data_IF_029491072868
#
_entry.id   IF_029491072868
#
_cell.length_a   1.000
_cell.length_b   1.000
_cell.length_c   1.000
_cell.angle_alpha   90.00
_cell.angle_beta   90.00
_cell.angle_gamma   90.00
#
_symmetry.space_group_name_H-M   'P 1'
#
loop_
_entity.id
_entity.type
_entity.pdbx_description
1 polymer ?
#
# COMPACT_ATOMS: atom_id res chain seq x y z
N UNK A 1 -27.22 20.68 -5.66
CA UNK A 1 -27.52 19.08 -5.53
C UNK A 1 -27.43 18.26 -6.66
N UNK A 2 -27.34 19.00 -7.82
CA UNK A 2 -26.70 18.03 -9.40
C UNK A 2 -25.22 17.67 -9.06
N UNK A 3 -24.41 18.54 -8.31
CA UNK A 3 -23.02 18.23 -8.36
C UNK A 3 -23.19 17.10 -7.09
N UNK A 4 -23.65 16.98 -6.44
CA UNK A 4 -23.66 15.95 -4.83
C UNK A 4 -24.26 14.66 -5.94
N UNK A 5 -25.02 14.91 -6.72
CA UNK A 5 -25.82 13.51 -7.46
C UNK A 5 -24.38 13.12 -8.28
N UNK A 6 -23.73 13.69 -8.79
CA UNK A 6 -22.95 13.36 -9.59
C UNK A 6 -21.57 12.83 -8.88
N UNK A 7 -21.18 13.31 -7.91
CA UNK A 7 -20.56 13.43 -7.21
C UNK A 7 -20.79 11.39 -6.42
N UNK A 8 -22.20 11.15 -6.18
CA UNK A 8 -22.34 9.65 -5.94
C UNK A 8 -22.37 9.08 -6.55
N UNK A 9 -23.16 9.18 -8.27
CA UNK A 9 -22.63 8.62 -9.19
C UNK A 9 -21.30 8.00 -9.36
N UNK A 10 -20.37 9.15 -9.95
CA UNK A 10 -19.35 8.36 -9.65
C UNK A 10 -18.47 7.60 -8.48
N UNK A 11 -19.08 7.86 -7.58
CA UNK A 11 -18.41 7.09 -6.38
C UNK A 11 -18.94 5.83 -6.67
N UNK A 12 -20.26 5.70 -6.75
CA UNK A 12 -20.55 4.29 -6.81
C UNK A 12 -19.65 3.52 -8.51
N UNK A 13 -19.82 3.99 -9.16
CA UNK A 13 -19.14 3.57 -10.49
C UNK A 13 -17.64 3.48 -10.26
N UNK A 14 -17.07 4.17 -9.37
CA UNK A 14 -15.68 3.98 -9.06
C UNK A 14 -15.85 2.69 -8.02
N UNK A 15 -16.47 2.41 -7.37
CA UNK A 15 -16.79 1.41 -6.25
C UNK A 15 -17.17 0.26 -6.73
N UNK A 16 -17.97 -0.25 -7.61
CA UNK A 16 -17.99 -1.13 -8.26
C UNK A 16 -17.23 -1.69 -9.19
N UNK A 17 -16.26 -0.71 -10.38
CA UNK A 17 -15.04 -1.06 -10.84
C UNK A 17 -13.46 -1.11 -10.22
N UNK A 18 -13.41 -0.71 -8.94
CA UNK A 18 -12.80 -1.10 -8.13
C UNK A 18 -12.32 -2.11 -7.48
N UNK A 19 -14.31 -2.23 -7.07
CA UNK A 19 -13.96 -3.65 -6.40
C UNK A 19 -13.86 -4.81 -7.27
N UNK A 20 -14.25 -4.91 -8.75
CA UNK A 20 -13.52 -6.32 -9.36
C UNK A 20 -11.97 -5.62 -9.52
N UNK A 21 -11.54 -4.49 -9.86
CA UNK A 21 -9.71 -4.58 -10.14
C UNK A 21 -9.17 -5.39 -8.80
N UNK A 22 -9.49 -4.48 -7.49
CA UNK A 22 -8.92 -5.32 -6.27
C UNK A 22 -9.31 -6.81 -6.14
N UNK A 23 -10.26 -7.83 -6.73
CA UNK A 23 -10.20 -9.22 -6.72
C UNK A 23 -9.72 -9.39 -7.84
N UNK A 24 -8.68 -8.95 -8.98
CA UNK A 24 -7.62 -9.47 -9.86
C UNK A 24 -5.90 -9.42 -8.82
N UNK A 25 -5.73 -10.71 -8.67
CA UNK A 25 -4.35 -10.19 -8.02
C UNK A 25 -3.30 -9.80 -8.43
N UNK A 26 -2.67 -9.54 -8.00
CA UNK A 26 -0.91 -8.17 -8.15
C UNK A 26 -1.85 -7.01 -8.91
N UNK A 27 -2.74 -6.70 -8.27
CA UNK A 27 -2.90 -5.44 -9.07
C UNK A 27 -2.19 -4.11 -7.92
N UNK A 28 -2.30 -3.12 -8.64
CA UNK A 28 -1.32 -1.75 -8.15
C UNK A 28 -2.21 -0.75 -8.37
N UNK A 29 -2.49 0.05 -7.12
CA UNK A 29 -2.94 1.37 -6.62
C UNK A 29 -2.41 2.41 -7.73
N UNK A 30 -1.41 2.32 -7.48
CA UNK A 30 -0.79 3.45 -8.55
C UNK A 30 -1.24 3.20 -10.01
N UNK A 31 -0.48 2.44 -9.56
CA UNK A 31 -1.23 1.62 -11.89
C UNK A 31 -2.40 1.97 -12.32
N UNK A 32 -3.66 1.67 -11.49
CA UNK A 32 -4.73 1.39 -12.10
C UNK A 32 -5.80 2.69 -11.57
N UNK A 33 -5.94 3.31 -10.23
CA UNK A 33 -5.87 4.10 -9.92
C UNK A 33 -5.58 6.16 -10.89
N UNK A 34 -4.38 5.60 -10.45
CA UNK A 34 -3.76 7.15 -10.96
C UNK A 34 -4.01 7.58 -12.21
N UNK A 35 -4.18 6.47 -13.39
CA UNK A 35 -4.54 6.57 -14.70
C UNK A 35 -5.44 7.74 -15.04
N UNK A 36 -6.83 6.71 -14.24
CA UNK A 36 -7.95 7.18 -14.43
C UNK A 36 -7.80 8.37 -13.78
N UNK A 37 -7.81 9.14 -12.67
CA UNK A 37 -7.72 10.32 -11.66
C UNK A 37 -6.92 10.78 -12.92
N UNK A 38 -5.97 10.95 -13.47
CA UNK A 38 -5.55 11.74 -14.80
C UNK A 38 -6.49 12.05 -15.70
N UNK A 39 -6.73 10.77 -16.08
CA UNK A 39 -7.93 11.43 -16.95
C UNK A 39 -9.37 12.16 -16.95
N UNK A 40 -9.59 11.65 -16.23
CA UNK A 40 -10.49 12.43 -14.73
C UNK A 40 -10.29 14.13 -14.94
N UNK A 41 -9.06 14.44 -14.91
CA UNK A 41 -8.84 15.49 -14.01
C UNK A 41 -8.55 16.23 -15.26
N UNK A 42 -7.81 15.69 -16.75
CA UNK A 42 -7.62 16.14 -18.10
C UNK A 42 -8.76 16.35 -18.70
N UNK A 43 -10.45 15.40 -18.51
CA UNK A 43 -11.67 15.40 -19.18
C UNK A 43 -12.46 16.90 -18.61
N UNK A 44 -11.68 17.57 -17.66
CA UNK A 44 -12.36 18.94 -17.03
C UNK A 44 -13.08 18.48 -15.62
N UNK A 45 -13.12 17.12 -15.59
CA UNK A 45 -14.56 16.87 -14.31
C UNK A 45 -14.47 17.13 -13.22
N UNK A 46 -15.29 18.51 -12.48
CA UNK A 46 -15.27 18.92 -11.06
C UNK A 46 -14.15 18.66 -10.08
N UNK A 47 -13.42 19.00 -9.27
CA UNK A 47 -12.42 18.48 -8.49
C UNK A 47 -13.12 17.17 -7.45
N UNK A 48 -14.52 18.29 -6.96
CA UNK A 48 -15.32 17.52 -6.06
C UNK A 48 -15.62 16.27 -6.15
N UNK A 49 -15.58 15.72 -7.48
CA UNK A 49 -16.43 14.51 -8.17
C UNK A 49 -15.06 13.46 -8.68
N UNK A 50 -13.93 14.06 -8.74
CA UNK A 50 -12.85 13.68 -8.62
C UNK A 50 -12.36 13.12 -7.56
N UNK A 51 -12.03 13.65 -6.55
CA UNK A 51 -12.06 13.68 -4.64
C UNK A 51 -13.07 12.17 -4.57
N UNK A 52 -14.15 12.47 -4.50
CA UNK A 52 -14.74 11.91 -4.01
C UNK A 52 -15.23 9.92 -4.72
N UNK A 53 -14.88 10.37 -6.51
CA UNK A 53 -14.88 8.87 -7.07
C UNK A 53 -13.12 8.23 -6.56
N UNK A 54 -12.44 9.24 -6.32
CA UNK A 54 -10.82 8.52 -5.69
C UNK A 54 -10.96 7.90 -4.34
N UNK A 55 -11.52 8.60 -3.73
CA UNK A 55 -12.12 8.08 -2.20
C UNK A 55 -12.69 6.74 -2.27
N UNK A 56 -13.89 6.70 -3.14
CA UNK A 56 -14.88 5.72 -3.21
C UNK A 56 -13.33 4.24 -3.57
N UNK A 57 -12.74 4.81 -4.59
CA UNK A 57 -11.90 3.77 -5.96
C UNK A 57 -10.87 3.00 -4.39
N UNK A 58 -9.87 3.74 -3.87
CA UNK A 58 -9.37 3.48 -2.52
C UNK A 58 -10.40 2.42 -1.49
N UNK A 59 -11.31 2.69 -0.85
CA UNK A 59 -11.93 2.48 -0.36
C UNK A 59 -12.22 0.16 -0.62
N UNK A 60 -12.88 0.64 -1.99
CA UNK A 60 -13.17 -0.38 -2.82
C UNK A 60 -11.90 -1.09 -2.96
N UNK A 61 -11.25 -0.80 -3.31
CA UNK A 61 -9.63 -1.62 -3.52
C UNK A 61 -9.47 -2.44 -2.42
N UNK A 62 -8.95 -1.50 -1.78
CA UNK A 62 -8.54 -2.06 -0.43
C UNK A 62 -9.29 -3.30 -0.15
N UNK A 63 -10.37 -2.94 0.17
CA UNK A 63 -11.42 -3.81 0.78
C UNK A 63 -11.79 -5.50 -0.13
N UNK A 64 -11.32 -4.88 -0.97
CA UNK A 64 -11.35 -6.31 -2.25
C UNK A 64 -10.18 -7.15 -2.40
N UNK A 65 -9.20 -6.09 -2.07
CA UNK A 65 -7.38 -6.75 -1.89
C UNK A 65 -7.54 -7.94 -1.12
N UNK A 66 -8.13 -7.66 0.02
CA UNK A 66 -7.84 -8.69 1.04
C UNK A 66 -8.60 -9.99 0.93
N UNK A 67 -9.57 -10.46 -0.06
CA UNK A 67 -10.34 -11.62 -0.86
C UNK A 67 -9.16 -12.59 -1.31
N UNK A 68 -8.37 -12.00 -2.24
CA UNK A 68 -7.33 -13.01 -3.22
C UNK A 68 -6.60 -13.33 -2.12
N UNK A 69 -5.83 -12.48 -1.12
CA UNK A 69 -5.00 -12.85 -0.26
C UNK A 69 -5.27 -13.88 0.94
N UNK A 70 -6.90 -13.62 1.33
CA UNK A 70 -6.95 -14.40 2.57
C UNK A 70 -7.81 -16.16 1.94
N UNK A 71 -7.94 -16.32 0.59
CA UNK A 71 -8.33 -16.98 -0.29
C UNK A 71 -7.31 -17.74 -0.79
N UNK A 72 -6.46 -17.24 -1.48
CA UNK A 72 -5.61 -17.91 -2.49
C UNK A 72 -3.95 -17.95 -1.84
N UNK A 73 -3.53 -16.89 -0.96
CA UNK A 73 -2.76 -16.88 -0.50
C UNK A 73 -1.68 -16.06 -1.05
N UNK A 74 -2.54 -15.14 -2.11
CA UNK A 74 -1.90 -14.20 -3.29
C UNK A 74 -2.20 -13.27 -2.73
N UNK A 75 -0.80 -11.78 -2.87
CA UNK A 75 -1.52 -10.90 -2.98
C UNK A 75 -2.35 -10.24 -3.80
N UNK A 76 -3.41 -9.37 -3.15
CA UNK A 76 -4.37 -8.59 -4.16
C UNK A 76 -3.57 -7.56 -5.04
N UNK A 77 -2.63 -6.87 -3.82
CA UNK A 77 -1.74 -5.82 -4.53
C UNK A 77 -0.73 -5.38 -3.54
N UNK A 78 0.36 -4.96 -3.36
CA UNK A 78 1.57 -4.78 -3.17
C UNK A 78 1.41 -4.50 -1.53
N UNK A 79 0.25 -3.58 -0.76
CA UNK A 79 0.13 -3.83 0.35
C UNK A 79 -0.31 -5.19 0.96
N UNK A 80 -1.12 -6.10 0.05
CA UNK A 80 -1.17 -7.61 0.62
C UNK A 80 0.21 -8.41 1.02
N UNK A 81 0.65 -8.10 0.59
CA UNK A 81 2.28 -8.75 0.84
C UNK A 81 2.77 -9.34 2.35
N UNK A 82 2.39 -8.72 2.89
CA UNK A 82 2.32 -8.93 4.54
C UNK A 82 1.31 -9.83 5.45
N UNK A 83 0.19 -10.08 5.16
CA UNK A 83 -1.16 -10.56 5.31
C UNK A 83 -0.52 -12.07 4.80
N UNK A 84 -0.01 -12.44 3.91
CA UNK A 84 0.51 -13.81 3.28
C UNK A 84 1.10 -14.67 4.19
N UNK A 85 1.90 -14.88 4.73
CA UNK A 85 2.21 -15.44 5.74
C UNK A 85 1.24 -15.66 7.09
N UNK A 86 0.27 -15.32 7.08
CA UNK A 86 -0.70 -14.86 8.41
C UNK A 86 -2.19 -15.86 7.80
N UNK A 87 -2.03 -15.11 6.53
CA UNK A 87 -3.19 -16.04 5.42
C UNK A 87 -2.72 -17.71 5.21
N UNK A 88 -1.68 -17.87 5.07
CA UNK A 88 -0.80 -19.41 5.25
C UNK A 88 -1.45 -20.05 6.23
N UNK A 89 -0.87 -19.14 7.43
CA UNK A 89 -0.75 -19.86 8.68
C UNK A 89 -2.47 -20.24 9.05
N UNK A 90 -3.03 -19.31 8.44
CA UNK A 90 -4.59 -19.59 8.86
C UNK A 90 -5.60 -20.23 7.57
N UNK A 91 -5.03 -20.51 6.59
CA UNK A 91 -5.22 -21.58 5.69
C UNK A 91 -4.86 -23.24 5.87
N UNK A 92 -3.14 -23.30 6.56
CA UNK A 92 -3.46 -24.51 7.66
C UNK A 92 -3.75 -24.94 8.64
N UNK A 93 -4.77 -23.59 9.54
CA UNK A 93 -5.85 -24.41 10.68
C UNK A 93 -7.43 -24.21 9.68
N UNK A 94 -7.55 -24.77 8.16
CA UNK A 94 -8.75 -24.13 7.80
C UNK A 94 -9.64 -22.98 7.85
N UNK A 95 -9.31 -21.67 7.94
CA UNK A 95 -10.03 -21.08 9.09
C UNK A 95 -9.87 -19.64 7.26
N UNK A 96 -9.47 -20.10 6.24
CA UNK A 96 -9.39 -18.98 5.17
C UNK A 96 -10.56 -17.92 5.41
N UNK A 97 -11.65 -18.22 5.51
CA UNK A 97 -13.03 -17.54 5.03
C UNK A 97 -13.37 -16.97 6.45
N UNK A 98 -12.89 -17.49 7.82
CA UNK A 98 -12.37 -16.50 9.23
C UNK A 98 -11.65 -15.67 8.91
N UNK A 99 -10.67 -15.41 8.59
CA UNK A 99 -9.89 -14.45 8.03
C UNK A 99 -10.21 -13.67 7.33
N UNK A 100 -11.10 -13.99 6.14
CA UNK A 100 -11.35 -12.94 5.07
C UNK A 100 -12.77 -12.22 5.83
N UNK A 101 -13.23 -12.53 6.29
CA UNK A 101 -14.37 -11.78 6.96
C UNK A 101 -14.14 -10.75 8.24
N UNK A 102 -13.05 -11.32 8.95
CA UNK A 102 -12.46 -10.09 9.53
C UNK A 102 -11.50 -9.23 9.35
N UNK A 103 -10.92 -9.90 7.89
CA UNK A 103 -10.42 -8.93 7.25
C UNK A 103 -11.27 -7.60 6.86
N UNK A 104 -12.16 -8.03 5.88
CA UNK A 104 -13.22 -6.82 5.68
C UNK A 104 -14.23 -6.30 6.94
N UNK A 105 -14.22 -6.75 8.07
CA UNK A 105 -14.48 -5.57 8.94
C UNK A 105 -13.68 -4.74 9.67
N UNK A 106 -12.26 -5.14 9.75
CA UNK A 106 -11.21 -4.57 9.91
C UNK A 106 -10.93 -3.11 8.83
N UNK A 107 -11.11 -3.39 7.50
CA UNK A 107 -11.24 -2.27 6.25
C UNK A 107 -12.28 -1.84 6.96
N UNK A 108 -13.72 -1.95 7.17
CA UNK A 108 -14.64 -1.01 7.27
C UNK A 108 -14.19 -0.03 8.38
N UNK A 109 -13.96 -0.76 10.04
CA UNK A 109 -13.23 -0.17 10.60
C UNK A 109 -11.84 0.84 10.55
N UNK A 110 -11.21 0.53 9.98
CA UNK A 110 -10.33 1.48 9.29
C UNK A 110 -10.63 2.54 8.79
N UNK A 111 -11.62 2.26 7.43
CA UNK A 111 -12.08 3.40 6.71
C UNK A 111 -13.13 4.71 7.99
N UNK A 112 -13.64 4.39 8.50
CA UNK A 112 -14.54 5.09 9.57
C UNK A 112 -13.98 5.61 10.75
N UNK A 113 -12.58 5.08 11.35
CA UNK A 113 -12.04 6.14 12.14
C UNK A 113 -10.84 6.40 11.50
N UNK A 114 -10.48 6.74 10.10
CA UNK A 114 -8.75 7.09 9.66
C UNK A 114 -9.77 8.33 8.90
N UNK A 115 -11.12 8.69 8.61
CA UNK A 115 -11.88 9.62 7.75
C UNK A 115 -11.62 11.11 8.91
N UNK A 116 -12.31 10.98 9.88
CA UNK A 116 -12.53 11.78 11.23
C UNK A 116 -11.05 12.45 11.53
N UNK A 117 -10.31 11.45 11.83
CA UNK A 117 -8.49 11.89 12.13
C UNK A 117 -7.72 12.40 10.82
N UNK A 118 -7.99 12.10 10.05
CA UNK A 118 -7.07 12.81 9.07
C UNK A 118 -7.87 14.16 8.25
N UNK A 119 -8.99 14.07 8.26
CA UNK A 119 -9.46 15.58 8.35
C UNK A 119 -9.20 16.78 9.45
N UNK A 120 -9.55 16.44 10.53
CA UNK A 120 -9.19 17.21 11.70
C UNK A 120 -7.49 17.06 11.88
N UNK A 121 -7.25 16.62 11.72
CA UNK A 121 -5.37 16.45 11.66
C UNK A 121 -5.14 17.02 10.40
N UNK A 122 -5.10 16.57 9.48
CA UNK A 122 -4.53 17.75 8.30
C UNK A 122 -4.98 19.06 8.43
N UNK A 123 -6.29 19.70 8.93
CA UNK A 123 -6.67 21.15 9.42
C UNK A 123 -5.89 21.58 10.51
N UNK A 124 -5.69 21.27 11.65
CA UNK A 124 -4.43 21.54 11.94
C UNK A 124 -3.11 21.52 11.45
N UNK A 125 -2.56 20.84 10.59
CA UNK A 125 -1.09 20.95 10.75
C UNK A 125 -0.90 21.69 9.17
N UNK A 126 -2.27 22.59 8.77
CA UNK A 126 -2.39 23.61 7.56
C UNK A 126 -1.11 25.01 7.88
N UNK A 127 -1.27 25.49 9.61
CA UNK A 127 -0.35 26.41 9.50
C UNK A 127 1.21 26.24 9.78
N UNK A 128 1.38 24.81 9.78
CA UNK A 128 3.14 24.09 9.79
C UNK A 128 3.24 24.00 8.12
N UNK A 129 2.29 23.96 7.06
CA UNK A 129 2.73 23.33 5.98
C UNK A 129 4.48 23.68 5.46
N UNK A 130 4.16 24.88 5.49
CA UNK A 130 6.22 25.38 5.44
C UNK A 130 7.17 24.51 5.81
N UNK A 131 6.98 24.39 7.51
CA UNK A 131 7.93 23.05 7.89
C UNK A 131 7.61 22.28 7.75
N UNK A 132 6.88 21.44 7.28
CA UNK A 132 6.48 20.27 6.39
C UNK A 132 7.18 19.90 5.42
N UNK A 133 7.53 20.77 4.39
CA UNK A 133 7.80 20.89 3.26
C UNK A 133 9.15 21.33 3.52
N UNK A 134 9.87 21.74 4.28
CA UNK A 134 11.64 21.68 4.58
C UNK A 134 11.63 20.28 4.97
N UNK A 135 11.29 20.09 6.27
CA UNK A 135 11.64 18.56 7.06
C UNK A 135 11.30 17.49 6.23
N UNK A 136 10.29 17.27 5.28
CA UNK A 136 9.80 16.05 4.82
C UNK A 136 10.73 14.67 4.26
N UNK A 137 12.21 15.36 3.54
CA UNK A 137 12.88 14.36 3.40
C UNK A 137 13.86 13.91 4.65
N UNK A 138 13.54 14.71 5.86
CA UNK A 138 14.28 13.52 7.01
C UNK A 138 13.46 12.88 7.85
N UNK A 139 11.70 13.38 7.61
CA UNK A 139 11.22 12.85 8.18
C UNK A 139 11.04 11.05 7.40
N UNK A 140 11.11 11.10 6.14
CA UNK A 140 10.71 9.58 5.29
C UNK A 140 12.53 8.83 5.88
N UNK A 141 13.68 9.76 6.07
CA UNK A 141 14.68 9.07 6.49
C UNK A 141 14.57 8.25 7.93
N UNK A 142 13.90 9.39 8.88
CA UNK A 142 13.97 8.67 9.92
C UNK A 142 12.78 7.82 10.41
N UNK A 143 11.94 7.63 9.01
CA UNK A 143 10.71 6.41 9.39
C UNK A 143 11.61 5.92 8.69
N UNK A 144 12.37 5.73 7.48
CA UNK A 144 13.19 4.46 7.37
C UNK A 144 14.27 3.79 8.68
N UNK A 145 14.52 4.52 9.14
CA UNK A 145 15.18 4.18 10.66
C UNK A 145 14.19 3.19 11.76
N UNK A 146 13.00 4.10 11.65
CA UNK A 146 12.35 3.12 12.95
C UNK A 146 11.87 2.45 12.70
N UNK A 147 11.08 1.91 11.31
CA UNK A 147 10.83 0.62 10.90
C UNK A 147 11.56 -0.04 10.87
N UNK A 148 12.94 0.31 10.41
CA UNK A 148 14.02 -0.87 10.64
C UNK A 148 14.61 -1.54 11.76
N UNK A 149 14.58 -0.39 13.28
CA UNK A 149 14.55 -0.96 14.44
C UNK A 149 13.53 -1.51 15.07
N UNK A 150 12.06 -1.04 14.25
CA UNK A 150 11.17 -2.34 14.74
C UNK A 150 10.82 -3.63 14.19
N UNK A 151 11.70 -3.80 13.21
CA UNK A 151 12.23 -5.36 12.31
C UNK A 151 12.80 -6.34 13.03
N UNK A 152 12.40 -7.42 12.62
CA UNK A 152 13.16 -8.81 13.43
C UNK A 152 14.61 -8.57 13.02
N UNK A 153 15.35 -8.37 12.26
CA UNK A 153 16.40 -7.95 11.89
C UNK A 153 17.46 -6.57 11.72
N UNK A 154 16.74 -5.94 13.38
CA UNK A 154 17.00 -4.80 13.54
C UNK A 154 18.47 -4.08 13.00
N UNK A 155 19.32 -4.89 13.14
CA UNK A 155 20.94 -4.21 13.03
C UNK A 155 21.31 -4.01 10.96
N UNK A 156 20.51 -5.49 10.63
CA UNK A 156 20.66 -5.67 9.40
C UNK A 156 19.94 -4.64 8.75
N UNK A 157 18.64 -4.50 8.93
CA UNK A 157 17.69 -3.69 8.17
C UNK A 157 18.08 -1.87 8.33
N UNK A 158 18.07 -1.79 9.56
CA UNK A 158 19.36 -0.09 9.69
C UNK A 158 20.63 0.06 9.14
N UNK A 159 21.49 -1.10 8.76
CA UNK A 159 22.96 -0.91 8.09
C UNK A 159 21.93 -0.87 6.38
N UNK A 160 20.93 -1.62 6.54
CA UNK A 160 20.55 -1.70 4.50
C UNK A 160 20.09 -0.46 4.07
N UNK A 161 19.27 0.21 5.00
CA UNK A 161 18.50 1.93 4.80
C UNK A 161 19.34 2.42 3.56
N UNK A 162 21.34 2.73 4.13
CA UNK A 162 21.83 3.83 3.64
C UNK A 162 22.09 2.95 1.79
N UNK A 163 22.76 1.67 1.74
CA UNK A 163 23.14 1.36 0.84
C UNK A 163 21.95 0.99 0.20
N UNK A 164 20.43 0.83 -0.04
CA UNK A 164 19.69 0.42 -0.77
C UNK A 164 19.43 1.94 -1.15
N UNK A 165 19.17 2.77 -0.16
CA UNK A 165 18.56 4.39 -0.84
C UNK A 165 19.24 4.72 -1.65
N UNK A 166 20.86 4.39 -1.62
CA UNK A 166 21.80 5.23 -2.56
C UNK A 166 22.02 4.39 -3.69
N UNK A 167 21.74 3.07 -4.28
CA UNK A 167 21.34 2.32 -5.21
C UNK A 167 20.39 3.24 -5.96
N UNK A 168 18.96 3.21 -4.94
CA UNK A 168 18.03 3.59 -5.75
C UNK A 168 18.40 5.07 -6.02
N UNK A 169 18.79 6.13 -5.63
CA UNK A 169 18.99 7.45 -5.82
C UNK A 169 20.13 7.31 -7.44
N UNK A 170 20.81 6.83 -7.05
CA UNK A 170 21.92 6.69 -7.98
C UNK A 170 21.22 6.29 -9.57
N UNK A 171 20.41 4.97 -9.35
CA UNK A 171 19.48 4.03 -10.20
C UNK A 171 18.58 5.15 -11.06
N UNK A 172 18.12 6.00 -10.27
CA UNK A 172 17.18 6.95 -10.03
C UNK A 172 17.39 8.03 -11.02
N UNK A 173 18.88 8.66 -10.86
CA UNK A 173 19.80 9.83 -11.55
C UNK A 173 20.39 9.51 -12.95
N UNK A 174 20.58 8.01 -13.10
CA UNK A 174 21.12 7.14 -14.02
C UNK A 174 20.08 7.27 -15.23
N UNK A 175 18.87 6.86 -14.98
CA UNK A 175 17.38 6.35 -15.38
C UNK A 175 16.94 8.00 -16.21
N UNK A 176 16.73 8.83 -15.29
CA UNK A 176 16.19 10.41 -15.26
C UNK A 176 16.99 11.04 -16.24
N UNK A 177 18.23 10.80 -16.49
CA UNK A 177 19.18 10.96 -17.07
C UNK A 177 18.99 10.92 -18.99
N UNK A 178 18.84 9.13 -18.96
CA UNK A 178 18.17 8.67 -19.85
C UNK A 178 16.76 8.91 -21.22
N UNK A 179 15.60 9.17 -19.70
CA UNK A 179 14.31 8.87 -20.20
C UNK A 179 13.83 10.26 -19.96
N UNK A 180 14.53 11.28 -19.32
CA UNK A 180 13.84 12.83 -19.32
C UNK A 180 13.46 13.11 -18.16
N UNK A 181 12.52 11.88 -17.24
CA UNK A 181 11.61 12.27 -16.38
C UNK A 181 12.16 11.18 -14.96
N UNK A 182 11.73 11.53 -13.97
CA UNK A 182 11.86 9.90 -12.61
C UNK A 182 10.61 8.94 -13.06
N UNK A 183 11.33 7.58 -12.60
CA UNK A 183 10.77 6.19 -12.39
C UNK A 183 9.86 6.36 -11.40
N UNK A 184 8.65 6.58 -10.71
CA UNK A 184 8.19 6.07 -9.50
C UNK A 184 7.55 4.62 -9.63
N UNK A 185 6.76 3.66 -10.56
CA UNK A 185 6.48 2.92 -10.71
C UNK A 185 7.55 1.98 -10.64
N UNK A 186 8.48 2.26 -11.51
CA UNK A 186 9.34 1.11 -11.84
C UNK A 186 10.01 0.49 -10.84
N UNK A 187 10.46 1.71 -9.96
CA UNK A 187 11.21 1.47 -8.52
C UNK A 187 10.36 0.84 -7.31
N UNK A 188 8.90 1.10 -7.56
CA UNK A 188 7.97 0.50 -6.34
C UNK A 188 7.68 -1.00 -7.04
N UNK A 189 7.39 -1.30 -7.99
CA UNK A 189 7.12 -2.36 -8.30
C UNK A 189 7.81 -3.43 -8.56
N UNK A 190 9.54 -2.90 -8.64
CA UNK A 190 10.74 -3.45 -8.02
C UNK A 190 10.76 -4.16 -6.83
N UNK A 191 10.34 -2.78 -5.87
CA UNK A 191 10.56 -3.38 -4.66
C UNK A 191 9.62 -4.72 -4.34
N UNK A 192 7.90 -4.55 -4.59
CA UNK A 192 7.47 -5.20 -4.60
C UNK A 192 7.44 -6.35 -5.36
N UNK A 193 8.02 -6.35 -6.39
CA UNK A 193 8.51 -7.74 -6.39
C UNK A 193 9.41 -9.33 -6.26
N UNK A 194 10.47 -8.09 -5.61
CA UNK A 194 11.48 -8.47 -5.40
C UNK A 194 11.51 -10.27 -4.23
N UNK A 195 10.81 -10.04 -3.33
CA UNK A 195 10.66 -11.56 -2.99
C UNK A 195 10.12 -12.80 -3.86
N UNK A 196 9.29 -12.21 -4.54
CA UNK A 196 8.89 -13.02 -5.43
C UNK A 196 9.71 -13.30 -7.08
N UNK A 197 10.30 -12.46 -7.32
CA UNK A 197 12.24 -12.44 -8.24
C UNK A 197 12.83 -13.28 -7.74
N UNK A 198 13.36 -13.51 -6.48
CA UNK A 198 14.67 -13.75 -6.30
C UNK A 198 14.17 -15.45 -5.87
N UNK A 199 12.77 -15.53 -5.85
CA UNK A 199 12.59 -17.07 -5.40
C UNK A 199 12.31 -17.89 -6.79
N UNK A 200 11.80 -17.27 -8.10
CA UNK A 200 12.01 -17.56 -9.33
C UNK A 200 13.54 -18.02 -9.66
N UNK A 201 14.51 -16.44 -9.21
CA UNK A 201 15.71 -16.88 -9.87
C UNK A 201 16.30 -17.78 -8.77
N UNK A 202 15.94 -18.51 -8.04
CA UNK A 202 16.29 -19.44 -6.91
C UNK A 202 16.42 -20.58 -7.60
N UNK A 203 14.76 -20.46 -7.70
CA UNK A 203 13.73 -22.00 -8.64
C UNK A 203 15.01 -22.26 -9.64
N UNK A 204 15.29 -21.44 -10.53
CA UNK A 204 16.28 -21.66 -11.35
C UNK A 204 17.44 -22.63 -11.20
N UNK A 205 18.00 -22.61 -9.99
CA UNK A 205 18.97 -23.32 -9.40
C UNK A 205 18.46 -24.83 -9.42
N UNK A 206 19.24 -26.17 -10.19
CA UNK A 206 18.45 -27.28 -10.16
C UNK A 206 18.32 -27.95 -8.97
N UNK A 207 19.33 -27.99 -8.07
CA UNK A 207 19.72 -28.56 -6.63
C UNK A 207 18.14 -28.09 -6.01
N UNK A 208 17.75 -27.00 -5.93
CA UNK A 208 16.88 -26.05 -5.10
C UNK A 208 15.62 -26.70 -5.53
N UNK A 209 15.56 -26.41 -6.98
CA UNK A 209 14.17 -26.89 -7.79
C UNK A 209 13.89 -28.39 -7.52
N UNK A 210 14.88 -29.72 -7.20
CA UNK A 210 14.70 -30.97 -7.15
C UNK A 210 14.33 -30.80 -5.80
N UNK A 211 14.87 -30.36 -4.44
CA UNK A 211 14.09 -30.39 -3.30
C UNK A 211 12.69 -30.02 -3.22
N UNK A 212 12.39 -28.84 -3.63
CA UNK A 212 10.88 -28.45 -3.22
C UNK A 212 9.92 -28.90 -4.23
N UNK A 213 10.55 -30.14 -4.87
CA UNK A 213 9.18 -31.22 -5.97
C UNK A 213 8.38 -32.08 -4.96
N UNK A 214 7.04 -31.44 -4.38
CA UNK A 214 6.32 -32.52 -3.82
C UNK A 214 5.29 -33.16 -4.86
N UNK A 215 5.56 -34.51 -5.20
CA UNK A 215 4.38 -35.45 -5.32
C UNK A 215 2.92 -35.78 -5.03
N UNK A 216 2.68 -34.48 -3.99
CA UNK A 216 1.17 -34.98 -3.88
C UNK A 216 0.51 -33.54 -3.84
N UNK A 217 -0.93 -33.45 -4.12
CA UNK A 217 -2.15 -32.89 -4.19
C UNK A 217 -2.14 -31.91 -3.08
N UNK A 218 -2.08 -30.69 -2.67
CA UNK A 218 -2.09 -29.90 -1.97
C UNK A 218 -3.59 -29.81 -1.66
N UNK A 219 -3.97 -30.55 -0.28
CA UNK A 219 -5.44 -30.70 0.14
C UNK A 219 -5.65 -28.95 1.50
N UNK A 220 -6.81 -29.08 1.47
CA UNK A 220 -7.16 -28.03 2.03
C UNK A 220 -8.45 -27.98 3.07
N UNK A 221 -8.64 -28.33 4.07
CA UNK A 221 -9.54 -28.53 5.08
C UNK A 221 -10.62 -27.38 5.40
N UNK A 222 -11.50 -26.98 5.22
CA UNK A 222 -12.14 -26.03 5.20
C UNK A 222 -13.34 -26.31 6.51
N UNK A 223 -13.13 -25.65 7.59
CA UNK A 223 -14.10 -25.66 9.23
C UNK A 223 -15.17 -25.43 8.95
N UNK A 224 -16.53 -25.41 9.25
CA UNK A 224 -17.73 -24.89 9.11
C UNK A 224 -17.44 -23.65 10.36
N UNK A 225 -18.23 -23.02 9.38
CA UNK A 225 -18.53 -21.39 10.40
C UNK A 225 -19.61 -21.41 11.38
N UNK A 226 -19.47 -20.67 12.33
CA UNK A 226 -20.29 -20.21 13.36
C UNK A 226 -21.34 -19.21 13.51
N UNK A 227 -22.57 -19.18 14.05
CA UNK A 227 -23.30 -18.01 13.59
C UNK A 227 -23.21 -16.90 13.74
N UNK A 228 -22.52 -16.49 15.02
CA UNK A 228 -21.70 -15.01 14.63
C UNK A 228 -21.14 -14.10 13.13
N UNK A 229 -19.85 -15.14 12.53
CA UNK A 229 -19.60 -15.06 11.12
C UNK A 229 -20.55 -14.99 10.50
N UNK A 230 -22.06 -15.11 10.23
CA UNK A 230 -22.50 -14.67 9.51
C UNK A 230 -23.13 -13.85 9.45
N UNK A 231 -23.70 -12.83 10.57
CA UNK A 231 -23.88 -11.55 10.51
C UNK A 231 -22.63 -10.45 9.91
N UNK A 232 -23.52 -9.53 9.32
CA UNK A 232 -22.57 -8.75 8.07
C UNK A 232 -22.67 -7.44 9.26
N UNK A 233 -22.88 -7.75 10.05
CA UNK A 233 -22.68 -6.18 11.36
C UNK A 233 -21.21 -6.28 11.52
N UNK A 234 -20.19 -5.45 11.24
CA UNK A 234 -18.22 -5.38 11.42
C UNK A 234 -18.13 -5.51 13.09
N UNK A 235 -18.84 -4.97 14.02
CA UNK A 235 -18.58 -5.02 15.63
C UNK A 235 -19.16 -6.33 16.02
N UNK A 236 -19.92 -6.90 15.54
CA UNK A 236 -20.35 -8.69 15.62
C UNK A 236 -19.27 -9.39 15.56
N UNK A 237 -18.44 -9.15 13.95
CA UNK A 237 -17.49 -10.09 13.68
C UNK A 237 -16.35 -9.63 13.87
N UNK A 238 -16.33 -8.46 14.63
CA UNK A 238 -14.52 -8.43 15.14
C UNK A 238 -14.68 -8.88 16.92
N UNK A 239 -15.92 -8.67 17.62
CA UNK A 239 -15.40 -8.43 18.76
C UNK A 239 -14.95 -7.70 19.78
N UNK A 240 -15.72 -7.11 20.37
CA UNK A 240 -15.13 -5.69 21.27
C UNK A 240 -13.37 -6.03 21.60
N UNK A 241 -12.96 -6.76 21.68
CA UNK A 241 -11.26 -6.83 21.73
C UNK A 241 -10.54 -6.14 20.49
N UNK A 242 -11.17 -7.10 19.55
CA UNK A 242 -10.62 -6.57 18.11
C UNK A 242 -10.82 -5.70 17.77
N UNK A 243 -11.97 -5.19 18.07
CA UNK A 243 -12.59 -3.82 17.73
C UNK A 243 -11.42 -2.51 18.12
N UNK A 244 -11.66 -2.75 19.58
CA UNK A 244 -10.54 -2.05 20.25
C UNK A 244 -9.39 -2.19 19.64
N UNK A 245 -8.74 -2.88 19.76
CA UNK A 245 -7.10 -2.82 18.40
C UNK A 245 -7.20 -2.50 17.44
N UNK A 246 -8.18 -2.22 16.47
CA UNK A 246 -8.24 -2.22 14.96
C UNK A 246 -8.64 -0.72 15.14
N UNK A 247 -9.32 -0.13 16.12
CA UNK A 247 -9.78 1.69 16.24
C UNK A 247 -8.12 2.42 16.56
N UNK A 248 -7.93 1.38 17.42
CA UNK A 248 -6.44 1.89 17.89
C UNK A 248 -5.74 2.27 17.29
N UNK A 249 -5.21 0.96 16.53
CA UNK A 249 -3.96 0.90 14.99
C UNK A 249 -4.54 1.91 14.04
N UNK A 250 -5.48 1.99 13.49
CA UNK A 250 -6.01 2.68 12.76
C UNK A 250 -5.83 4.20 12.84
N UNK A 251 -6.05 4.42 13.92
CA UNK A 251 -6.16 5.78 14.43
C UNK A 251 -4.51 6.55 14.80
N UNK A 252 -3.89 5.84 15.48
CA UNK A 252 -2.45 5.57 15.95
C UNK A 252 -1.66 5.98 14.70
N UNK A 253 -1.84 5.28 13.17
CA UNK A 253 -1.46 4.73 11.62
C UNK A 253 -1.62 6.29 11.20
N UNK A 254 -2.98 6.53 11.38
CA UNK A 254 -3.26 8.34 10.92
C UNK A 254 -2.64 9.08 11.05
N UNK A 255 -1.88 9.27 12.11
CA UNK A 255 -0.96 10.49 12.70
C UNK A 255 0.16 10.03 12.13
N UNK A 256 0.63 8.93 11.46
CA UNK A 256 2.54 9.06 10.54
C UNK A 256 2.13 8.58 9.56
N UNK A 257 1.21 9.57 8.57
CA UNK A 257 1.17 9.81 7.43
C UNK A 257 2.56 9.97 6.60
N UNK A 258 3.85 9.71 7.08
CA UNK A 258 4.96 10.08 6.40
C UNK A 258 5.51 8.88 6.43
N UNK A 259 5.01 7.34 6.92
CA UNK A 259 5.75 6.21 7.41
C UNK A 259 5.13 5.42 5.99
N UNK A 260 5.73 4.45 5.50
CA UNK A 260 5.15 3.44 4.43
C UNK A 260 3.95 2.70 4.89
N UNK A 261 3.12 2.58 4.38
CA UNK A 261 1.38 2.23 4.21
C UNK A 261 2.30 0.28 5.02
N UNK A 262 2.65 0.05 3.99
CA UNK A 262 3.50 -1.63 3.86
C UNK A 262 4.24 -1.53 4.89
N UNK A 263 5.09 -0.82 5.50
CA UNK A 263 5.68 -0.79 7.12
C UNK A 263 5.09 -0.21 8.15
N UNK A 264 3.96 0.12 7.91
CA UNK A 264 3.06 0.50 9.03
C UNK A 264 2.29 -0.63 9.43
N UNK A 265 2.01 -1.59 8.29
CA UNK A 265 1.07 -2.72 8.14
C UNK A 265 1.91 -4.37 8.48
N UNK A 266 3.19 -4.04 8.51
CA UNK A 266 4.20 -4.99 9.29
C UNK A 266 4.50 -4.73 10.63
N UNK A 267 4.57 -3.33 11.07
CA UNK A 267 5.17 -2.92 12.75
C UNK A 267 3.96 -3.45 13.30
N UNK A 268 2.32 -2.74 12.52
CA UNK A 268 1.50 -2.88 13.59
C UNK A 268 0.91 -4.83 13.87
N UNK A 269 1.13 -5.31 13.01
CA UNK A 269 0.66 -6.52 12.84
C UNK A 269 2.11 -7.50 14.07
N UNK A 270 3.43 -6.93 13.89
CA UNK A 270 4.50 -7.74 14.27
C UNK A 270 3.80 -7.19 15.95
N UNK A 271 3.22 -6.20 16.43
CA UNK A 271 3.13 -5.91 17.54
C UNK A 271 1.63 -6.29 18.01
N UNK A 272 0.68 -6.37 17.52
CA UNK A 272 -0.94 -6.86 17.57
C UNK A 272 -0.54 -8.45 17.61
N UNK A 273 0.51 -9.38 17.49
CA UNK A 273 0.93 -10.41 17.22
C UNK A 273 1.73 -11.02 18.29
N UNK A 274 2.16 -9.81 19.16
CA UNK A 274 2.84 -10.02 20.59
C UNK A 274 1.99 -10.34 21.85
N UNK A 275 0.62 -9.81 21.66
CA UNK A 275 -0.40 -9.73 22.75
C UNK A 275 -0.78 -10.43 23.28
N UNK A 276 -1.01 -11.33 24.63
CA UNK A 276 -0.75 -12.07 25.21
C UNK A 276 -2.12 -13.04 24.77
N UNK A 277 -2.28 -14.69 24.05
CA UNK A 277 -3.46 -15.36 23.75
C UNK A 277 -2.83 -16.39 23.54
N UNK A 278 -3.98 -17.24 22.73
CA UNK A 278 -3.45 -18.64 22.39
C UNK A 278 -2.87 -18.02 20.60
N UNK A 279 -2.05 -19.12 20.05
CA UNK A 279 -1.47 -18.92 18.49
C UNK A 279 -2.62 -18.37 17.60
N UNK A 280 -4.13 -19.05 17.42
CA UNK A 280 -5.10 -18.62 16.84
C UNK A 280 -5.56 -16.92 17.08
N UNK A 281 -5.61 -16.83 18.18
CA UNK A 281 -6.33 -15.51 18.87
C UNK A 281 -4.96 -14.44 18.23
N UNK A 282 -3.61 -14.75 18.41
CA UNK A 282 -2.36 -13.71 17.83
C UNK A 282 -2.43 -13.75 16.47
N UNK A 283 -2.87 -14.76 16.14
CA UNK A 283 -2.63 -14.80 14.43
C UNK A 283 -4.17 -13.94 13.90
N UNK A 284 -5.27 -14.10 14.63
CA UNK A 284 -6.15 -13.18 13.99
C UNK A 284 -6.15 -12.02 14.50
N UNK A 285 -5.84 -11.65 15.75
CA UNK A 285 -5.67 -9.58 16.15
C UNK A 285 -4.43 -9.23 15.02
N UNK A 286 -3.02 -9.65 14.74
CA UNK A 286 -2.12 -9.49 13.82
C UNK A 286 -3.28 -9.10 12.40
N UNK A 287 -4.01 -10.36 11.79
CA UNK A 287 -4.30 -10.33 10.44
C UNK A 287 -5.55 -8.78 10.51
N UNK A 288 -6.39 -8.43 11.75
CA UNK A 288 -7.20 -7.94 11.93
C UNK A 288 -6.68 -6.54 12.00
N UNK A 289 -5.18 -6.12 12.86
CA UNK A 289 -5.04 -4.92 12.81
C UNK A 289 -3.72 -4.64 11.58
N UNK A 290 -3.56 -5.72 10.90
CA UNK A 290 -2.73 -5.33 9.50
C UNK A 290 -3.87 -4.69 8.64
N UNK A 291 -5.14 -5.22 8.34
CA UNK A 291 -6.11 -4.75 7.45
C UNK A 291 -6.54 -3.42 7.50
N UNK A 292 -6.96 -3.10 8.94
CA UNK A 292 -7.14 -1.69 9.41
C UNK A 292 -6.35 -0.52 9.17
N UNK A 293 -5.06 -1.20 9.34
CA UNK A 293 -3.89 -0.25 8.92
C UNK A 293 -4.08 -0.02 8.06
N UNK A 294 -3.92 -0.71 7.03
CA UNK A 294 -4.01 -0.63 5.26
C UNK A 294 -4.91 0.52 4.78
N UNK A 295 -6.22 0.08 5.14
CA UNK A 295 -7.21 1.40 4.47
C UNK A 295 -6.91 2.69 5.61
N UNK A 296 -6.23 2.75 6.58
CA UNK A 296 -5.96 3.74 7.63
C UNK A 296 -5.35 4.54 6.97
N UNK A 297 -4.30 4.23 6.84
CA UNK A 297 -2.85 4.84 6.00
C UNK A 297 -3.27 5.62 4.58
N UNK A 298 -3.71 4.81 3.54
CA UNK A 298 -4.14 5.28 2.37
C UNK A 298 -5.06 6.35 2.31
N UNK A 299 -6.04 6.54 3.76
CA UNK A 299 -7.22 7.85 3.72
C UNK A 299 -6.12 8.74 4.21
N UNK A 300 -5.05 8.44 5.36
CA UNK A 300 -4.64 9.61 6.17
C UNK A 300 -3.42 10.07 5.10
N UNK A 301 -3.06 9.52 4.31
CA UNK A 301 -1.62 10.01 3.46
C UNK A 301 -2.08 10.32 2.41
N UNK A 302 -3.48 10.32 1.76
CA UNK A 302 -4.05 10.89 1.32
C UNK A 302 -4.34 12.24 1.77
N UNK A 303 -5.29 12.49 2.35
CA UNK A 303 -6.17 13.48 3.44
C UNK A 303 -5.36 14.50 4.07
N UNK A 304 -4.06 14.07 4.56
CA UNK A 304 -3.40 15.31 5.49
C UNK A 304 -2.58 16.37 4.58
N UNK A 305 -1.98 15.46 4.13
CA UNK A 305 -0.77 16.36 2.83
C UNK A 305 -1.86 17.26 1.70
N UNK A 306 -3.33 16.80 1.53
CA UNK A 306 -3.94 17.34 0.41
C UNK A 306 -4.60 18.62 1.53
N UNK A 307 -5.12 18.98 2.47
CA UNK A 307 -5.57 19.34 3.34
C UNK A 307 -4.61 20.31 3.89
N UNK A 308 -2.90 20.09 4.60
CA UNK A 308 -2.09 20.89 5.41
C UNK A 308 -1.01 21.49 3.98
N UNK A 309 -1.14 21.21 2.87
CA UNK A 309 0.14 21.85 2.59
C UNK A 309 -0.07 21.50 0.88
N UNK A 310 -0.93 20.62 0.07
CA UNK A 310 -1.12 20.64 -1.07
C UNK A 310 -0.43 20.18 -2.20
N UNK A 311 1.31 19.32 -1.65
CA UNK A 311 1.97 18.66 -2.05
C UNK A 311 1.73 17.71 -1.77
N UNK A 312 2.61 16.75 -2.38
CA UNK A 312 2.55 15.19 -2.56
C UNK A 312 3.71 14.92 -1.78
N UNK A 313 3.38 14.90 -0.21
CA UNK A 313 4.36 14.35 0.96
C UNK A 313 4.58 13.25 1.68
N UNK A 314 3.48 12.18 1.30
CA UNK A 314 3.10 10.91 1.83
C UNK A 314 3.50 9.88 0.60
N UNK A 315 3.41 8.33 0.91
CA UNK A 315 3.85 7.53 -0.08
C UNK A 315 2.93 7.22 -1.17
N UNK A 316 1.10 7.54 -0.30
CA UNK A 316 -0.04 7.66 -1.02
C UNK A 316 -0.20 8.98 -2.27
N UNK A 317 0.15 9.98 -1.58
CA UNK A 317 0.13 11.76 -2.05
C UNK A 317 1.38 11.22 -3.22
N UNK A 318 2.17 10.61 -3.62
CA UNK A 318 3.58 10.16 -4.28
C UNK A 318 3.05 9.19 -5.68
N UNK A 319 2.28 8.40 -4.86
CA UNK A 319 1.81 6.86 -5.63
C UNK A 319 -0.14 7.40 -6.13
N UNK A 320 -0.85 6.54 -5.53
CA UNK A 320 -2.25 6.50 -6.37
C UNK A 320 -2.74 8.28 -6.66
N UNK A 321 -2.31 8.62 -5.46
CA UNK A 321 -3.41 10.13 -5.10
C UNK A 321 -2.28 11.41 -6.10
N UNK A 322 -0.95 10.95 -6.90
CA UNK A 322 -0.20 11.90 -7.50
C UNK A 322 -1.26 12.92 -8.37
N UNK A 323 -2.18 12.10 -8.99
CA UNK A 323 -2.73 13.32 -10.26
C UNK A 323 -3.82 13.99 -9.75
N UNK A 324 -4.30 13.94 -7.89
CA UNK A 324 -5.00 15.08 -7.53
C UNK A 324 -3.64 15.92 -6.71
N UNK A 325 -2.73 16.09 -7.12
CA UNK A 325 -1.87 17.24 -6.80
C UNK A 325 -1.08 17.59 -8.13
N UNK A 326 -0.85 16.87 -9.00
CA UNK A 326 0.02 17.17 -9.74
C UNK A 326 -0.66 16.90 -11.36
N UNK A 327 -1.50 16.90 -12.14
CA UNK A 327 -1.56 16.99 -13.34
C UNK A 327 -1.79 18.71 -14.49
N UNK A 328 -0.80 18.47 -14.71
CA UNK A 328 -0.79 19.99 -16.08
C UNK A 328 -1.50 19.65 -16.95
N UNK A 329 -2.21 20.34 -17.44
CA UNK A 329 -2.50 22.00 -17.02
C UNK A 329 -3.24 22.42 -15.86
N UNK A 330 -3.91 21.39 -15.74
CA UNK A 330 -5.03 21.40 -14.62
C UNK A 330 -4.81 22.11 -13.21
N UNK A 331 -3.95 20.75 -12.84
CA UNK A 331 -3.61 20.77 -11.26
C UNK A 331 -1.89 20.77 -11.57
N UNK A 332 -1.60 22.01 -10.68
CA UNK A 332 0.11 22.35 -11.04
C UNK A 332 0.67 22.32 -9.09
N UNK A 333 1.54 22.05 -9.25
CA UNK A 333 2.39 22.03 -7.25
C UNK A 333 3.58 22.98 -7.69
N UNK A 334 3.40 23.79 -8.53
CA UNK A 334 4.55 25.20 -8.92
C UNK A 334 3.60 26.16 -10.11
N UNK A 335 3.39 26.91 -9.80
CA UNK A 335 2.76 27.34 -8.19
C UNK A 335 1.55 26.83 -7.98
N UNK A 336 1.10 26.22 -6.47
CA UNK A 336 0.12 25.04 -5.82
C UNK A 336 -1.13 25.74 -6.70
N UNK A 337 -1.48 24.75 -7.74
CA UNK A 337 -3.15 25.17 -7.55
C UNK A 337 -4.15 23.73 -8.30
N UNK A 338 -4.34 23.15 -7.39
CA UNK A 338 -4.28 21.77 -6.95
C UNK A 338 -5.41 21.61 -6.11
N UNK A 339 -6.53 20.61 -6.30
CA UNK A 339 -7.95 20.24 -5.02
C UNK A 339 -7.59 21.35 -3.85
N UNK A 340 -6.15 21.27 -3.06
CA UNK A 340 -5.83 21.70 -1.84
C UNK A 340 -6.45 23.00 -1.82
N UNK A 341 -6.33 23.87 -2.91
CA UNK A 341 -6.70 25.61 -3.24
C UNK A 341 -7.58 25.67 -4.36
N UNK A 342 -8.23 24.53 -4.57
CA UNK A 342 -9.83 24.53 -5.50
C UNK A 342 -10.75 24.88 -4.70
N UNK A 343 -10.63 23.96 -3.62
CA UNK A 343 -11.55 23.28 -2.86
C UNK A 343 -11.47 23.54 -0.98
N UNK A 344 -12.45 24.28 -1.02
CA UNK A 344 -12.90 24.25 0.88
C UNK A 344 -12.68 23.24 1.62
N UNK A 345 -12.03 23.46 3.03
CA UNK A 345 -11.70 22.00 3.32
C UNK A 345 -12.98 21.44 3.79
N UNK A 346 -14.41 22.36 3.83
CA UNK A 346 -15.29 21.49 4.28
C UNK A 346 -15.79 20.89 3.03
N UNK A 347 -15.43 21.33 1.93
CA UNK A 347 -15.98 20.33 0.63
C UNK A 347 -15.10 18.91 0.60
N UNK A 348 -13.57 18.81 0.62
CA UNK A 348 -12.80 18.06 0.88
C UNK A 348 -13.41 17.00 1.82
N UNK A 349 -13.61 17.38 3.31
CA UNK A 349 -14.36 16.92 3.96
C UNK A 349 -15.48 15.89 3.34
N UNK A 350 -16.02 16.85 2.76
CA UNK A 350 -17.85 16.06 2.26
C UNK A 350 -17.31 15.11 1.09
N UNK A 351 -16.87 15.03 0.71
CA UNK A 351 -16.55 15.06 -0.85
C UNK A 351 -15.71 13.65 -0.70
N UNK A 352 -14.77 13.43 0.20
CA UNK A 352 -14.37 12.40 1.18
C UNK A 352 -15.08 11.34 2.03
N UNK A 353 -15.78 12.27 2.73
CA UNK A 353 -16.61 11.06 3.82
C UNK A 353 -17.42 10.67 2.74
N UNK A 354 -18.63 11.08 1.80
CA UNK A 354 -19.25 10.79 0.74
C UNK A 354 -18.59 9.41 0.07
N UNK A 355 -17.21 9.62 -0.99
CA UNK A 355 -17.01 9.20 -1.67
C UNK A 355 -16.39 7.55 -0.53
N UNK A 356 -15.83 7.93 0.37
CA UNK A 356 -15.29 6.45 1.10
C UNK A 356 -16.34 5.40 1.85
N UNK A 357 -17.38 6.19 2.30
CA UNK A 357 -19.23 5.76 2.49
C UNK A 357 -19.05 4.73 1.90
N UNK A 358 -19.64 5.22 0.97
CA UNK A 358 -19.90 4.68 -0.40
C UNK A 358 -19.82 3.55 -1.05
N UNK A 359 -17.83 3.36 -1.52
CA UNK A 359 -17.29 3.00 -1.48
C UNK A 359 -16.78 1.42 -0.68
N UNK A 360 -16.70 1.65 0.61
CA UNK A 360 -16.39 0.23 1.83
C UNK A 360 -18.03 0.08 1.94
N UNK A 361 -19.14 0.86 1.39
CA UNK A 361 -20.30 -0.20 1.73
C UNK A 361 -20.77 -1.06 0.74
N UNK A 362 -20.52 -0.60 -0.65
CA UNK A 362 -20.53 -1.64 -1.64
C UNK A 362 -19.37 -2.77 -1.55
N UNK A 363 -18.43 -2.49 -1.64
CA UNK A 363 -17.44 -3.59 -1.45
C UNK A 363 -17.43 -4.72 -0.18
N UNK A 364 -17.95 -4.06 1.12
CA UNK A 364 -18.22 -5.04 2.12
C UNK A 364 -19.07 -5.19 1.79
N UNK A 365 -20.18 -4.56 1.22
CA UNK A 365 -21.85 -5.95 0.72
C UNK A 365 -21.62 -7.05 -0.31
N UNK A 366 -20.74 -6.19 -1.32
CA UNK A 366 -20.26 -7.52 -2.34
C UNK A 366 -19.69 -8.76 -1.44
N UNK A 367 -18.08 -8.14 -1.50
CA UNK A 367 -17.45 -9.41 -0.51
C UNK A 367 -17.65 -10.14 0.26
N UNK A 368 -18.47 -9.67 1.38
CA UNK A 368 -18.81 -10.53 2.70
C UNK A 368 -20.17 -11.82 2.01
N UNK A 369 -20.95 -11.02 1.19
CA UNK A 369 -22.15 -11.93 0.86
C UNK A 369 -21.44 -13.15 -0.29
N UNK A 370 -20.26 -13.13 -1.13
CA UNK A 370 -19.59 -13.96 -1.90
C UNK A 370 -18.21 -14.78 -1.73
N UNK A 371 -17.86 -14.07 -0.93
CA UNK A 371 -16.48 -14.61 -0.23
C UNK A 371 -15.98 -15.80 -0.35
N UNK A 372 -17.09 -16.74 -0.24
CA UNK A 372 -16.99 -18.44 -0.13
C UNK A 372 -17.05 -18.92 -1.54
N UNK A 373 -17.78 -18.32 -1.93
CA UNK A 373 -18.26 -18.73 -3.30
C UNK A 373 -16.70 -18.58 -3.99
N UNK A 374 -16.57 -17.23 -3.92
CA UNK A 374 -15.24 -16.93 -4.92
C UNK A 374 -14.01 -17.63 -4.37
N UNK A 375 -14.02 -17.67 -3.00
CA UNK A 375 -13.14 -18.88 -2.43
C UNK A 375 -12.93 -20.40 -2.67
N UNK A 376 -14.13 -20.98 -3.23
CA UNK A 376 -14.00 -22.09 -4.28
C UNK A 376 -13.94 -22.35 -5.35
N UNK A 377 -14.05 -21.27 -5.92
CA UNK A 377 -13.98 -20.73 -7.34
C UNK A 377 -12.75 -21.01 -7.66
N UNK A 378 -11.99 -20.02 -7.50
CA UNK A 378 -10.44 -19.55 -7.70
C UNK A 378 -9.71 -20.57 -7.17
N UNK A 379 -9.73 -21.51 -6.07
CA UNK A 379 -8.91 -22.75 -5.16
C UNK A 379 -8.98 -23.75 -6.19
N UNK A 380 -10.40 -23.54 -6.96
CA UNK A 380 -10.78 -24.98 -8.37
C UNK A 380 -10.15 -24.67 -9.36
N UNK A 381 -9.86 -23.27 -9.98
CA UNK A 381 -9.79 -23.05 -11.66
C UNK A 381 -8.51 -22.27 -12.11
N UNK A 382 -7.90 -21.76 -10.82
CA UNK A 382 -6.86 -20.98 -10.78
C UNK A 382 -5.41 -21.52 -10.76
N UNK A 383 -4.75 -21.78 -11.30
CA UNK A 383 -3.31 -22.47 -10.74
C UNK A 383 -2.72 -21.16 -9.91
N UNK A 384 -1.42 -21.66 -8.94
CA UNK A 384 -0.81 -20.26 -8.46
C UNK A 384 0.30 -19.67 -9.67
N UNK A 385 1.26 -20.87 -10.66
CA UNK A 385 1.87 -20.22 -11.61
C UNK A 385 1.17 -19.11 -12.51
N UNK A 386 0.14 -19.28 -13.24
CA UNK A 386 -1.20 -18.25 -13.60
C UNK A 386 -0.59 -16.77 -13.22
N UNK A 387 -1.48 -17.07 -11.89
CA UNK A 387 -1.35 -15.83 -10.92
C UNK A 387 0.08 -15.20 -11.03
N UNK A 388 1.21 -15.81 -10.68
CA UNK A 388 2.16 -15.43 -10.32
C UNK A 388 3.06 -14.72 -11.75
N UNK A 389 2.69 -15.29 -13.28
CA UNK A 389 3.03 -15.16 -14.58
C UNK A 389 2.08 -13.69 -14.99
N UNK A 390 0.85 -13.99 -14.02
CA UNK A 390 0.06 -12.36 -14.57
C UNK A 390 0.62 -11.29 -13.83
N UNK A 391 1.33 -11.14 -12.76
CA UNK A 391 1.57 -10.45 -12.07
C UNK A 391 2.84 -9.71 -11.99
N UNK A 392 4.21 -10.49 -12.86
CA UNK A 392 5.14 -10.27 -13.79
C UNK A 392 4.99 -9.91 -15.17
N UNK A 393 3.90 -10.29 -15.71
CA UNK A 393 3.59 -9.06 -16.73
C UNK A 393 2.69 -8.00 -16.71
N UNK A 394 2.23 -7.57 -15.72
CA UNK A 394 1.68 -6.54 -15.73
C UNK A 394 2.84 -5.61 -15.31
N UNK A 395 3.72 -6.14 -14.25
CA UNK A 395 4.67 -5.19 -13.57
C UNK A 395 5.76 -4.91 -14.97
N UNK A 396 5.87 -5.82 -15.93
CA UNK A 396 6.79 -5.67 -17.27
C UNK A 396 5.84 -4.42 -17.91
N UNK A 397 4.57 -4.65 -18.17
CA UNK A 397 3.90 -3.39 -18.82
C UNK A 397 3.63 -2.20 -18.30
N UNK A 398 3.75 -1.63 -16.78
CA UNK A 398 3.75 -0.78 -16.45
C UNK A 398 5.09 -0.44 -16.35
N UNK A 399 6.28 -0.70 -16.22
CA UNK A 399 7.69 -0.37 -16.37
C UNK A 399 7.79 0.24 -17.78
N UNK A 400 7.35 -0.81 -18.66
CA UNK A 400 7.54 -0.44 -20.23
C UNK A 400 6.64 1.00 -20.11
N UNK A 401 5.66 1.46 -19.82
CA UNK A 401 4.87 2.31 -19.82
C UNK A 401 5.16 3.40 -18.98
N UNK A 402 6.05 3.32 -18.14
CA UNK A 402 6.59 4.32 -17.59
C UNK A 402 7.96 4.82 -18.33
N UNK A 403 9.01 3.84 -18.68
CA UNK A 403 10.27 4.16 -19.21
C UNK A 403 10.36 3.76 -20.06
N UNK A 404 9.62 2.52 -20.74
CA UNK A 404 10.32 1.92 -21.48
C UNK A 404 11.02 0.79 -21.47
N UNK A 405 12.04 0.17 -22.52
CA UNK A 405 12.90 -0.38 -22.08
C UNK A 405 13.66 -0.33 -20.44
N UNK A 406 14.13 0.90 -20.37
CA UNK A 406 14.57 1.14 -19.05
C UNK A 406 14.34 0.98 -18.05
N UNK A 407 12.68 1.71 -17.95
CA UNK A 407 12.11 0.97 -16.95
C UNK A 407 12.02 -0.21 -16.87
N UNK A 408 11.88 -1.63 -17.78
CA UNK A 408 11.52 -3.31 -17.59
C UNK A 408 12.97 -3.72 -16.46
N UNK A 409 14.34 -2.60 -17.11
CA UNK A 409 15.56 -2.94 -16.70
C UNK A 409 15.41 -2.51 -15.00
N UNK A 410 15.20 -1.64 -14.97
CA UNK A 410 15.72 -0.64 -13.53
C UNK A 410 14.37 -1.53 -12.70
N UNK A 411 13.31 -1.99 -12.54
CA UNK A 411 12.45 -3.00 -11.84
C UNK A 411 12.95 -4.09 -12.02
N UNK A 412 13.37 -4.37 -12.88
CA UNK A 412 14.34 -6.08 -12.43
C UNK A 412 15.65 -5.78 -11.40
N UNK A 413 16.18 -4.87 -11.76
CA UNK A 413 17.51 -4.65 -11.44
C UNK A 413 17.28 -4.32 -9.57
N UNK A 414 16.51 -3.33 -9.68
CA UNK A 414 15.42 -3.48 -8.06
C UNK A 414 15.21 -4.80 -7.50
N UNK A 415 14.02 -5.31 -8.29
CA UNK A 415 13.51 -6.74 -7.75
C UNK A 415 14.49 -7.86 -7.07
N UNK A 416 15.77 -7.50 -7.77
CA UNK A 416 16.48 -8.91 -7.76
C UNK A 416 17.44 -8.40 -6.25
N UNK A 417 17.75 -6.92 -5.93
CA UNK A 417 18.21 -6.11 -4.97
C UNK A 417 17.62 -6.29 -3.97
N UNK A 418 16.38 -5.93 -3.64
CA UNK A 418 14.92 -5.43 -2.75
C UNK A 418 14.67 -7.38 -2.48
N UNK A 419 14.60 -8.30 -3.36
CA UNK A 419 14.23 -9.34 -3.41
C UNK A 419 15.47 -10.57 -2.25
N UNK A 420 17.13 -9.67 -2.74
CA UNK A 420 18.19 -10.47 -1.85
C UNK A 420 18.20 -9.76 -0.39
N UNK A 421 17.93 -8.83 -0.11
CA UNK A 421 17.80 -8.19 1.63
C UNK A 421 16.92 -8.85 2.11
N UNK A 422 16.04 -8.95 1.01
CA UNK A 422 14.43 -9.43 2.27
C UNK A 422 14.30 -11.06 1.84
N UNK A 423 14.92 -11.56 1.07
CA UNK A 423 15.05 -13.27 1.61
C UNK A 423 16.25 -13.61 2.50
N UNK A 424 17.52 -13.11 2.10
CA UNK A 424 18.45 -13.20 2.81
C UNK A 424 19.09 -12.66 3.86
N UNK A 425 18.80 -11.42 4.20
CA UNK A 425 19.45 -10.76 5.14
C UNK A 425 18.24 -10.42 5.79
N UNK A 426 17.16 -10.79 5.70
CA UNK A 426 15.02 -10.72 6.31
C UNK A 426 14.79 -9.34 6.64
N UNK A 427 15.57 -8.19 6.04
CA UNK A 427 15.06 -6.86 6.05
C UNK A 427 13.49 -6.83 5.12
N UNK A 428 12.41 -6.25 6.05
CA UNK A 428 11.12 -6.20 5.98
C UNK A 428 11.15 -5.45 4.61
N UNK A 429 9.77 -5.89 3.73
CA UNK A 429 9.28 -4.75 2.89
C UNK A 429 9.38 -3.34 3.06
N UNK A 430 8.69 -3.15 4.18
CA UNK A 430 8.31 -1.57 4.85
C UNK A 430 9.57 -0.71 4.76
N UNK A 431 10.56 -1.36 5.24
CA UNK A 431 12.06 -1.01 5.25
C UNK A 431 12.83 -0.26 4.17
N UNK A 432 12.71 -1.72 3.16
CA UNK A 432 13.30 -1.11 1.58
C UNK A 432 11.94 -0.29 0.98
N UNK A 433 10.92 0.06 1.22
CA UNK A 433 9.81 1.15 0.41
C UNK A 433 10.51 2.46 1.29
N UNK A 434 10.62 2.18 2.70
CA UNK A 434 10.54 3.54 3.52
C UNK A 434 12.19 4.16 3.06
N UNK A 435 13.36 3.36 2.71
CA UNK A 435 14.58 4.08 2.23
C UNK A 435 14.26 4.02 0.55
N UNK A 436 12.89 3.61 -0.10
CA UNK A 436 12.75 4.68 -1.28
C UNK A 436 12.82 5.85 -1.23
N UNK A 437 11.82 5.90 -0.18
CA UNK A 437 11.05 7.42 0.23
C UNK A 437 12.22 8.52 0.76
N UNK A 438 13.52 7.94 0.83
CA UNK A 438 14.17 8.26 1.86
C UNK A 438 15.53 8.28 0.96
N UNK A 439 15.07 8.06 -0.29
CA UNK A 439 16.72 8.26 -1.20
C UNK A 439 17.17 9.71 -1.70
N UNK A 440 15.49 10.10 -2.42
CA UNK A 440 16.13 11.46 -1.98
C UNK A 440 16.79 12.60 -0.74
N UNK A 441 16.41 12.19 0.20
CA UNK A 441 17.43 12.58 1.22
C UNK A 441 19.21 12.05 1.48
N UNK A 442 18.58 11.08 0.98
CA UNK A 442 20.43 10.46 1.14
C UNK A 442 21.02 10.71 0.27
N UNK A 443 20.74 10.70 -1.48
CA UNK A 443 21.98 11.30 -1.92
C UNK A 443 21.48 12.55 -2.04
N UNK A 444 20.69 13.33 -1.81
CA UNK A 444 20.42 14.79 -2.44
C UNK A 444 21.45 15.50 -0.93
N UNK A 445 21.15 14.75 0.17
CA UNK A 445 22.30 15.84 1.24
C UNK A 445 22.85 15.07 2.01
N UNK A 446 22.70 13.71 2.10
CA UNK A 446 23.58 12.94 3.04
C UNK A 446 24.89 12.30 2.73
N UNK A 447 25.01 12.18 1.20
CA UNK A 447 26.04 12.21 0.34
C UNK A 447 27.32 12.78 -0.23
N UNK A 448 26.63 14.01 -0.69
CA UNK A 448 27.13 15.49 -0.40
C UNK A 448 28.03 15.74 0.68
N UNK A 449 27.21 15.86 2.10
CA UNK A 449 27.77 15.97 3.05
C UNK A 449 29.13 15.26 3.61
N UNK A 450 29.15 14.50 3.26
CA UNK A 450 30.20 13.47 3.35
C UNK A 450 31.42 13.38 2.50
N UNK A 451 30.95 13.71 1.32
CA UNK A 451 31.75 14.37 0.18
C UNK A 451 32.60 15.40 0.87
N UNK A 452 32.16 16.31 0.70
CA UNK A 452 32.13 17.19 1.85
C UNK A 452 33.46 17.34 2.68
N UNK A 453 33.03 16.49 4.02
CA UNK A 453 33.65 16.65 4.77
C UNK A 453 34.74 15.29 4.46
N UNK A 454 34.62 14.50 3.72
CA UNK A 454 35.68 14.19 3.06
C UNK A 454 37.31 15.03 2.34
N UNK A 455 36.29 15.60 1.50
CA UNK A 455 37.63 16.56 0.72
C UNK A 455 38.03 17.48 1.81
N UNK A 456 37.45 18.19 2.66
CA UNK A 456 37.75 18.69 4.17
C UNK A 456 39.10 17.86 5.01
N UNK A 457 38.84 16.82 5.04
CA UNK A 457 40.13 16.31 5.57
C UNK A 457 40.92 15.19 4.75
N UNK A 458 40.89 16.14 3.50
CA UNK A 458 41.94 15.36 2.43
C UNK A 458 41.88 13.69 1.73
N UNK A 459 40.57 13.50 1.95
CA UNK A 459 40.43 11.92 1.77
C UNK A 459 39.85 11.90 0.23
N UNK A 460 39.31 13.13 -0.39
CA UNK A 460 38.44 12.93 -1.57
C UNK A 460 39.32 13.93 -2.76
N UNK A 461 39.30 13.94 -3.66
CA UNK A 461 39.63 14.77 -4.49
C UNK A 461 38.55 15.90 -4.98
#
# INVERSE_FOLDING_TARGET
MELIVFALLAAVVASLLYFIIGLIPGTDETASIAPIILLLVLANIPPEVILCFFMAAIAAMETSNSVPSAIAIIPGSTMTVPFLDACEVGRRYGIPHILLRKMLAASVVGVVIALPIALVFGSILQPFGNVIRSYAPWAFLLGALLIALFSKARWAAVLAVLPFATFIGATQELSSKLVGHSMFISFFMGIALGPMIIDIFVLLSPPVSRSLRSNSASSVNIVREGTELQSMNPMRVLGRRQLGLTSVAAAITSFFFVLSPVGMTVLVGGLAEKIRGSALKRLLDKIVAMDAVNNSTYIAETLIPLIAVGLPLSPMALGPAAPLFNAPPRFTIEPVNNIHTLLSTNAIAMFSVLGALVGISISYFLAFRRARTWCTWTLRFISMETLISAFVGLAIVLAYNEAGVVGILATFAMALLAGFMNRFLRVELGVLYMSFYASAAVTGKIIPAVGDFLRGIGVAP
#
